data_IF_342825259443
#
_entry.id   IF_342825259443
#
_cell.length_a   1.000
_cell.length_b   1.000
_cell.length_c   1.000
_cell.angle_alpha   90.00
_cell.angle_beta   90.00
_cell.angle_gamma   90.00
#
_symmetry.space_group_name_H-M   'P 1'
#
loop_
_entity.id
_entity.type
_entity.pdbx_description
1 polymer ?
#
# COMPACT_ATOMS: atom_id res chain seq x y z
N UNK A 1 -3.22 15.18 -9.17
CA UNK A 1 -2.19 14.08 -8.40
C UNK A 1 -2.38 13.38 -9.59
N UNK A 2 -0.87 13.00 -10.07
CA UNK A 2 -1.18 11.42 -11.04
C UNK A 2 -1.07 10.25 -10.25
N UNK A 3 -1.00 8.93 -10.33
CA UNK A 3 -1.28 7.84 -10.13
C UNK A 3 0.32 7.92 -9.54
N UNK A 4 1.20 8.14 -9.85
CA UNK A 4 2.44 7.53 -9.86
C UNK A 4 3.19 8.87 -8.55
N UNK A 5 2.58 9.98 -8.38
CA UNK A 5 2.85 11.04 -7.65
C UNK A 5 1.64 10.46 -6.52
N UNK A 6 0.64 9.90 -6.16
CA UNK A 6 -0.20 9.49 -5.21
C UNK A 6 0.64 8.02 -4.67
N UNK A 7 1.03 7.61 -5.35
CA UNK A 7 2.09 6.49 -4.88
C UNK A 7 3.34 6.47 -3.96
N UNK A 8 4.19 7.40 -4.40
CA UNK A 8 5.03 8.31 -3.70
C UNK A 8 4.66 8.81 -2.75
N UNK A 9 4.00 9.65 -2.87
CA UNK A 9 3.49 10.48 -1.22
C UNK A 9 2.14 9.33 -0.33
N UNK A 10 1.79 8.68 -0.82
CA UNK A 10 1.26 7.70 -0.09
C UNK A 10 2.37 7.31 0.88
N UNK A 11 3.25 6.17 0.04
CA UNK A 11 4.34 5.13 0.88
C UNK A 11 4.85 6.11 1.25
N UNK A 12 5.67 7.75 1.14
CA UNK A 12 6.47 8.40 2.43
C UNK A 12 5.28 8.70 3.70
N UNK A 13 4.04 8.85 3.44
CA UNK A 13 3.74 8.38 4.65
C UNK A 13 3.41 7.68 5.64
N UNK A 14 3.52 6.45 4.86
CA UNK A 14 3.01 5.06 5.43
C UNK A 14 4.68 4.38 5.92
N UNK A 15 6.02 4.69 5.15
CA UNK A 15 7.01 4.56 6.14
C UNK A 15 7.28 5.55 6.95
N UNK A 16 7.06 7.12 6.60
CA UNK A 16 7.32 7.82 8.25
C UNK A 16 6.73 7.49 9.61
N UNK A 17 5.68 6.53 9.45
CA UNK A 17 5.15 5.26 10.43
C UNK A 17 5.95 4.48 11.45
N UNK A 18 7.17 4.58 10.78
CA UNK A 18 8.23 3.46 11.39
C UNK A 18 7.37 2.24 11.79
N UNK A 19 6.32 1.52 10.65
CA UNK A 19 5.64 0.01 11.71
C UNK A 19 6.67 -0.73 11.87
N UNK A 20 6.24 -1.10 13.20
CA UNK A 20 7.25 -2.14 13.33
C UNK A 20 6.93 -3.82 12.65
N UNK A 21 7.97 -4.22 11.57
CA UNK A 21 7.78 -5.66 10.92
C UNK A 21 8.46 -6.99 11.64
N UNK A 22 7.29 -7.57 11.86
CA UNK A 22 6.06 -7.90 10.95
C UNK A 22 4.76 -7.04 11.37
N UNK A 23 4.19 -6.76 10.88
CA UNK A 23 2.73 -5.92 11.30
C UNK A 23 1.74 -6.75 10.74
N UNK A 24 0.35 -7.40 11.59
CA UNK A 24 -0.88 -7.45 11.00
C UNK A 24 -1.55 -6.69 10.68
N UNK A 25 -2.15 -6.88 9.13
CA UNK A 25 -2.63 -6.13 8.21
C UNK A 25 -4.09 -6.65 8.58
N UNK A 26 -4.59 -7.79 8.91
CA UNK A 26 -6.18 -8.41 8.76
C UNK A 26 -5.63 -9.66 10.08
N UNK A 27 -6.68 -10.33 10.43
CA UNK A 27 -6.46 -11.31 11.06
C UNK A 27 -6.15 -12.67 10.13
N UNK A 28 -4.86 -13.04 10.47
CA UNK A 28 -3.96 -13.91 9.85
C UNK A 28 -3.19 -13.39 8.82
N UNK A 29 -3.16 -12.39 8.57
CA UNK A 29 -2.37 -11.61 7.74
C UNK A 29 -1.28 -10.98 8.01
N UNK A 30 0.32 -11.76 7.84
CA UNK A 30 1.18 -10.99 8.71
C UNK A 30 2.09 -10.81 7.86
N UNK A 31 2.85 -9.03 7.84
CA UNK A 31 3.58 -9.11 6.71
C UNK A 31 4.81 -7.96 7.18
N UNK A 32 5.76 -9.94 6.74
CA UNK A 32 7.06 -9.57 7.18
C UNK A 32 7.82 -8.64 6.74
N UNK A 33 7.75 -8.29 5.33
CA UNK A 33 8.86 -7.28 5.13
C UNK A 33 7.48 -6.01 4.22
N UNK A 34 7.49 -4.48 4.75
CA UNK A 34 7.11 -3.70 4.55
C UNK A 34 7.02 -2.99 3.25
N UNK A 35 8.43 -2.98 2.92
CA UNK A 35 8.85 -2.37 1.17
C UNK A 35 8.39 -3.74 0.56
N UNK A 36 8.74 -5.34 0.29
CA UNK A 36 8.45 -5.80 -0.95
C UNK A 36 6.88 -5.85 -0.95
N UNK A 37 5.80 -5.44 0.83
CA UNK A 37 4.40 -5.23 0.32
C UNK A 37 4.25 -3.90 -0.38
N UNK A 38 4.85 -2.81 -0.02
CA UNK A 38 4.60 -1.57 -0.60
C UNK A 38 4.89 -1.61 -2.44
N UNK A 39 5.70 -2.44 -2.35
CA UNK A 39 6.40 -2.55 -4.02
C UNK A 39 5.12 -3.55 -4.88
N UNK A 40 4.71 -4.60 -3.87
CA UNK A 40 3.68 -5.37 -4.35
C UNK A 40 2.50 -4.33 -4.85
N UNK A 41 1.66 -3.60 -4.03
CA UNK A 41 1.17 -3.03 -3.93
C UNK A 41 0.69 -1.26 -4.94
N UNK A 42 2.30 -1.11 -4.99
CA UNK A 42 2.93 -0.03 -6.42
C UNK A 42 2.35 -0.62 -7.71
N UNK A 43 2.90 -2.19 -7.62
CA UNK A 43 2.73 -2.65 -8.98
C UNK A 43 1.39 -3.06 -9.43
N UNK A 44 0.59 -3.65 -8.70
CA UNK A 44 -0.65 -3.72 -8.49
C UNK A 44 -1.57 -2.83 -8.85
N UNK A 45 -1.39 -1.49 -8.40
CA UNK A 45 -2.27 -0.60 -8.42
C UNK A 45 -1.96 0.54 -9.69
N UNK A 46 -0.35 0.74 -10.01
CA UNK A 46 -0.39 1.19 -11.53
C UNK A 46 -0.24 0.83 -12.75
N UNK A 47 -0.30 -0.75 -12.96
CA UNK A 47 -0.78 -1.75 -14.02
C UNK A 47 -2.01 -1.99 -14.62
N UNK A 48 -2.98 -1.76 -12.79
CA UNK A 48 -4.82 -1.81 -12.87
C UNK A 48 -5.05 -1.37 -14.11
N UNK A 49 -5.81 -2.12 -14.65
CA UNK A 49 -6.32 -1.67 -16.09
C UNK A 49 -7.91 -1.19 -15.56
N UNK A 50 -8.34 -2.20 -15.00
CA UNK A 50 -10.14 -2.32 -14.30
C UNK A 50 -9.86 -1.50 -13.05
N UNK A 51 -11.08 -1.05 -13.10
CA UNK A 51 -11.14 0.50 -11.96
C UNK A 51 -11.58 -0.29 -10.62
N UNK A 52 -12.13 -1.38 -11.29
CA UNK A 52 -12.28 -1.91 -9.44
C UNK A 52 -11.21 -2.47 -8.60
N UNK A 53 -10.47 -3.18 -9.54
CA UNK A 53 -9.11 -3.34 -9.47
C UNK A 53 -8.15 -2.31 -8.89
N UNK A 54 -7.91 -1.59 -9.24
CA UNK A 54 -7.79 0.22 -8.87
C UNK A 54 -7.86 0.50 -7.95
N UNK A 55 -9.21 0.68 -7.47
CA UNK A 55 -10.02 1.07 -6.18
C UNK A 55 -9.34 -0.03 -4.99
N UNK A 56 -9.79 -1.21 -5.53
CA UNK A 56 -9.59 -1.99 -4.44
C UNK A 56 -7.71 -1.91 -3.63
N UNK A 57 -6.84 -2.00 -4.57
CA UNK A 57 -5.64 -1.06 -3.98
C UNK A 57 -5.54 0.19 -3.64
N UNK A 58 -6.07 0.71 -4.06
CA UNK A 58 -6.03 2.41 -3.65
C UNK A 58 -6.65 1.94 -2.48
N UNK A 59 -7.83 1.44 -1.57
CA UNK A 59 -8.41 1.59 -0.61
C UNK A 59 -7.36 0.75 0.41
N UNK A 60 -6.57 -0.42 0.40
CA UNK A 60 -5.45 -1.00 0.83
C UNK A 60 -4.33 0.12 1.44
N UNK A 61 -4.41 0.86 0.01
CA UNK A 61 -3.14 2.14 0.62
C UNK A 61 -3.46 3.13 1.56
N UNK A 62 -5.01 3.37 1.38
CA UNK A 62 -5.46 3.94 2.48
C UNK A 62 -5.63 3.45 3.80
N UNK A 63 -5.73 2.18 3.85
CA UNK A 63 -5.97 1.70 4.63
C UNK A 63 -4.78 1.58 5.95
N UNK A 64 -3.46 1.24 5.15
CA UNK A 64 -2.10 1.23 5.68
C UNK A 64 -1.73 3.02 6.11
N UNK A 65 -1.93 3.36 5.23
CA UNK A 65 -1.65 5.13 5.72
C UNK A 65 -2.78 5.55 6.82
N UNK A 66 -3.98 4.52 7.55
CA UNK A 66 -4.81 5.01 8.70
C UNK A 66 -3.89 4.23 10.17
N UNK A 67 -3.59 3.50 9.57
CA UNK A 67 -2.52 2.46 11.12
C UNK A 67 -1.36 3.30 11.59
#
# INVERSE_FOLDING_TARGET
MDKQQYITSAFDIIRAKNLATPFNLDPGSKVPDLEKYLNSLKSAYLNSIDPRIEKLFHDKIEALKAL
#
